data_IF_250621673506
#
_entry.id   IF_250621673506
#
_cell.length_a   1.000
_cell.length_b   1.000
_cell.length_c   1.000
_cell.angle_alpha   90.00
_cell.angle_beta   90.00
_cell.angle_gamma   90.00
#
_symmetry.space_group_name_H-M   'P 1'
#
loop_
_entity.id
_entity.type
_entity.pdbx_description
1 polymer ?
#
# COMPACT_ATOMS: atom_id res chain seq x y z
N UNK A 1 7.58 -23.49 14.24
CA UNK A 1 8.68 -22.54 13.99
C UNK A 1 7.73 -20.98 13.65
N UNK A 2 8.29 -19.85 13.91
CA UNK A 2 7.89 -18.34 13.56
C UNK A 2 8.01 -18.10 12.49
N UNK A 3 7.24 -17.37 12.00
CA UNK A 3 7.43 -16.56 10.40
C UNK A 3 8.55 -16.01 10.91
N UNK A 4 9.26 -15.52 11.84
CA UNK A 4 10.67 -14.57 11.77
C UNK A 4 11.65 -15.94 11.68
N UNK A 5 11.67 -16.74 12.35
CA UNK A 5 12.48 -18.07 12.14
C UNK A 5 12.31 -18.41 10.60
N UNK A 6 11.28 -18.43 10.17
CA UNK A 6 11.43 -19.06 8.39
C UNK A 6 12.44 -17.94 7.59
N UNK A 7 11.93 -16.34 7.78
CA UNK A 7 12.72 -15.50 7.38
C UNK A 7 13.74 -15.71 7.82
N UNK A 8 14.51 -16.00 8.35
CA UNK A 8 15.88 -15.83 8.84
C UNK A 8 16.65 -17.27 8.23
N UNK A 9 15.28 -18.36 8.28
CA UNK A 9 16.13 -19.44 7.63
C UNK A 9 16.78 -18.87 6.43
N UNK A 10 15.60 -18.49 5.69
CA UNK A 10 15.23 -18.41 4.30
C UNK A 10 16.57 -17.47 3.64
N UNK A 11 16.39 -16.16 4.55
CA UNK A 11 18.24 -15.82 4.64
C UNK A 11 19.16 -15.85 4.05
N UNK A 12 19.50 -17.42 5.20
CA UNK A 12 20.82 -18.03 5.50
C UNK A 12 20.93 -18.82 4.03
N UNK A 13 20.34 -19.15 3.58
CA UNK A 13 20.20 -19.99 2.15
C UNK A 13 20.77 -19.08 0.84
N UNK A 14 20.80 -17.70 1.43
CA UNK A 14 21.04 -16.93 0.39
C UNK A 14 22.90 -16.47 0.29
N UNK A 15 23.47 -16.44 -0.73
CA UNK A 15 24.82 -16.47 -0.26
C UNK A 15 25.45 -14.79 -0.52
N UNK A 16 24.25 -14.33 -0.13
CA UNK A 16 24.30 -12.87 0.47
C UNK A 16 24.23 -12.43 1.51
N UNK A 17 24.31 -12.29 2.56
CA UNK A 17 24.34 -11.95 4.32
C UNK A 17 24.09 -10.57 4.34
N UNK A 18 23.16 -10.70 4.43
CA UNK A 18 22.60 -8.79 4.35
C UNK A 18 22.61 -8.95 5.97
N UNK A 19 23.95 -8.16 6.45
CA UNK A 19 24.65 -7.68 7.73
C UNK A 19 23.63 -7.91 9.10
N UNK A 20 22.18 -7.60 9.29
CA UNK A 20 22.03 -7.57 10.25
C UNK A 20 20.22 -7.50 9.63
N UNK A 21 19.43 -8.98 10.52
CA UNK A 21 18.28 -8.99 10.64
C UNK A 21 17.11 -8.03 10.45
N UNK A 22 15.92 -7.85 9.73
CA UNK A 22 15.14 -6.91 9.54
C UNK A 22 13.96 -6.57 10.88
N UNK A 23 14.54 -5.75 11.24
CA UNK A 23 13.62 -5.16 12.60
C UNK A 23 11.99 -5.32 11.93
N UNK A 24 11.27 -6.55 12.51
CA UNK A 24 9.93 -6.84 12.01
C UNK A 24 9.20 -6.15 13.39
N UNK A 25 8.07 -4.97 13.69
CA UNK A 25 7.36 -4.90 14.01
C UNK A 25 5.80 -5.50 14.69
N UNK A 26 5.39 -5.78 13.70
CA UNK A 26 4.11 -7.14 13.53
C UNK A 26 4.42 -7.54 12.55
N UNK A 27 3.90 -9.19 13.22
CA UNK A 27 3.28 -9.62 11.87
C UNK A 27 1.52 -10.32 12.81
N UNK A 28 0.90 -10.09 11.08
CA UNK A 28 -0.58 -10.85 11.84
C UNK A 28 -0.84 -11.62 10.42
N UNK A 29 -1.15 -13.02 10.99
CA UNK A 29 -1.71 -14.02 10.57
C UNK A 29 -3.43 -14.17 10.18
N UNK A 30 -4.05 -13.66 9.52
CA UNK A 30 -5.39 -14.24 9.71
C UNK A 30 -5.49 -15.42 7.96
N UNK A 31 -6.65 -14.46 7.39
CA UNK A 31 -6.87 -14.74 5.90
C UNK A 31 -5.65 -14.60 4.82
N UNK A 32 -4.59 -13.76 5.19
CA UNK A 32 -3.65 -13.70 4.44
C UNK A 32 -2.33 -13.05 5.78
N UNK A 33 -0.98 -13.01 4.98
CA UNK A 33 0.16 -12.71 6.21
C UNK A 33 0.07 -11.33 5.93
N UNK A 34 0.32 -10.60 6.93
CA UNK A 34 1.00 -9.13 6.73
C UNK A 34 1.82 -8.93 7.97
N UNK A 35 2.90 -8.48 7.53
CA UNK A 35 4.10 -8.50 7.90
C UNK A 35 4.76 -6.74 7.99
N UNK A 36 4.87 -6.12 8.99
CA UNK A 36 4.86 -4.44 8.92
C UNK A 36 6.59 -4.89 9.52
N UNK A 37 7.38 -4.26 8.50
CA UNK A 37 8.78 -4.07 9.01
C UNK A 37 8.95 -2.63 9.15
N UNK A 38 10.42 -2.40 9.98
CA UNK A 38 10.13 -1.10 11.21
C UNK A 38 10.21 -0.03 9.45
N UNK A 39 11.18 0.25 9.04
CA UNK A 39 11.42 0.78 7.42
C UNK A 39 10.96 0.12 5.67
N UNK A 40 11.51 0.99 5.20
CA UNK A 40 12.24 0.33 3.78
C UNK A 40 12.83 -0.48 3.60
N UNK A 41 15.00 -0.22 4.09
CA UNK A 41 15.27 -1.47 4.04
C UNK A 41 15.03 -2.59 4.83
N UNK A 42 14.20 -2.59 5.90
CA UNK A 42 14.33 -3.67 6.71
C UNK A 42 13.03 -4.65 5.78
N UNK A 43 11.84 -3.81 5.17
CA UNK A 43 11.08 -4.58 3.97
C UNK A 43 11.82 -4.97 3.04
N UNK A 44 12.99 -4.50 2.64
CA UNK A 44 13.51 -5.16 1.19
C UNK A 44 14.12 -5.74 1.71
N UNK A 45 14.89 -6.22 3.01
CA UNK A 45 15.17 -7.47 3.66
C UNK A 45 14.66 -8.75 3.76
N UNK A 46 13.21 -8.34 4.60
CA UNK A 46 11.53 -8.92 4.08
C UNK A 46 11.56 -9.71 3.10
N UNK A 47 11.77 -8.98 2.28
CA UNK A 47 11.21 -9.61 0.12
C UNK A 47 12.11 -10.24 -0.23
N UNK A 48 13.70 -9.78 -0.03
CA UNK A 48 14.28 -10.67 -0.54
C UNK A 48 14.83 -10.05 -1.96
N UNK A 49 16.22 -10.86 -2.21
CA UNK A 49 16.29 -10.34 -3.54
C UNK A 49 15.47 -10.81 -4.52
N UNK A 50 14.83 -10.44 -5.52
CA UNK A 50 14.08 -10.88 -6.66
C UNK A 50 12.63 -10.75 -5.95
N UNK A 51 12.60 -10.97 -4.70
CA UNK A 51 11.12 -11.57 -3.90
C UNK A 51 11.55 -12.95 -3.43
N UNK A 52 12.35 -13.48 -3.29
CA UNK A 52 12.59 -14.66 -2.77
C UNK A 52 12.37 -15.08 -1.49
N UNK A 53 12.35 -14.29 -0.57
CA UNK A 53 11.88 -14.56 0.98
C UNK A 53 10.55 -14.66 1.09
N UNK A 54 10.03 -13.48 0.31
CA UNK A 54 8.57 -13.39 -0.20
C UNK A 54 7.68 -14.80 -0.43
N UNK A 55 8.46 -15.11 -1.60
CA UNK A 55 7.91 -15.89 -2.56
C UNK A 55 7.85 -17.27 -1.86
N UNK A 56 9.10 -17.50 -1.18
CA UNK A 56 9.19 -18.99 -0.73
C UNK A 56 8.30 -18.95 0.88
N UNK A 57 8.10 -17.50 1.30
CA UNK A 57 6.78 -17.45 2.65
C UNK A 57 5.28 -17.83 2.24
N UNK A 58 4.95 -17.25 1.12
CA UNK A 58 3.72 -17.19 0.50
C UNK A 58 3.43 -18.89 -0.04
N UNK A 59 4.21 -19.42 -0.58
CA UNK A 59 4.01 -21.10 -0.94
C UNK A 59 4.70 -22.13 0.19
N UNK A 60 5.30 -21.24 1.26
CA UNK A 60 5.01 -22.38 2.47
C UNK A 60 3.57 -22.40 3.02
N UNK A 61 3.11 -21.52 2.91
CA UNK A 61 2.15 -21.26 3.39
C UNK A 61 0.90 -21.16 3.20
N UNK A 62 0.77 -21.54 1.44
CA UNK A 62 -0.15 -21.41 0.68
C UNK A 62 -1.21 -20.13 0.92
N UNK A 63 -0.58 -18.95 1.32
CA UNK A 63 -1.56 -17.69 2.23
C UNK A 63 -1.21 -16.49 0.89
N UNK A 64 -1.73 -15.18 0.29
CA UNK A 64 -1.28 -14.24 0.28
C UNK A 64 -0.65 -13.35 0.86
N UNK A 65 0.90 -12.76 0.66
CA UNK A 65 2.03 -12.16 1.58
C UNK A 65 1.62 -10.83 1.25
N UNK A 66 1.48 -9.79 2.07
CA UNK A 66 1.64 -8.42 2.23
C UNK A 66 2.83 -7.65 3.23
N UNK A 67 3.49 -7.04 2.62
CA UNK A 67 4.99 -6.60 3.40
C UNK A 67 4.78 -5.01 3.24
N UNK A 68 4.55 -4.50 4.48
CA UNK A 68 4.35 -3.14 4.14
C UNK A 68 5.93 -2.47 5.21
N UNK A 69 5.81 -1.23 5.13
CA UNK A 69 7.17 -0.67 6.01
C UNK A 69 6.37 0.32 7.19
N UNK A 70 6.58 0.31 8.09
CA UNK A 70 5.60 1.32 8.95
C UNK A 70 5.66 2.92 8.46
N UNK A 71 7.09 3.50 8.00
CA UNK A 71 6.93 4.47 7.63
C UNK A 71 6.27 4.75 6.69
N UNK A 72 5.79 3.97 5.47
CA UNK A 72 4.91 4.34 4.69
C UNK A 72 3.62 4.35 4.97
N UNK A 73 3.25 3.46 6.33
CA UNK A 73 2.00 3.73 6.74
C UNK A 73 1.68 5.44 7.69
N UNK A 74 3.25 5.79 7.89
CA UNK A 74 2.95 7.04 8.49
C UNK A 74 2.99 8.06 7.72
N UNK A 75 3.29 8.09 6.22
CA UNK A 75 3.54 9.23 5.27
C UNK A 75 2.13 8.46 4.56
N UNK A 76 1.30 7.83 4.90
CA UNK A 76 -0.30 7.44 3.98
C UNK A 76 -1.21 8.53 5.24
N UNK A 77 -0.85 8.26 6.31
CA UNK A 77 -1.86 8.78 7.34
C UNK A 77 -1.63 10.10 7.38
N UNK A 78 -0.20 10.59 7.48
CA UNK A 78 0.37 11.97 7.11
C UNK A 78 -0.57 12.81 6.03
N UNK A 79 -0.41 11.91 4.45
CA UNK A 79 -1.38 12.50 3.31
C UNK A 79 -2.95 12.82 3.71
N UNK A 80 -3.08 11.58 4.46
CA UNK A 80 -4.47 11.38 4.45
C UNK A 80 -5.02 12.98 4.98
N UNK A 81 -4.54 13.14 6.28
CA UNK A 81 -4.61 14.50 6.99
C UNK A 81 -4.49 15.71 6.54
N UNK A 82 -3.43 15.67 5.52
CA UNK A 82 -3.28 16.68 4.62
C UNK A 82 -4.53 16.91 4.04
N UNK A 83 -4.64 16.08 3.34
CA UNK A 83 -6.07 16.48 2.72
C UNK A 83 -6.97 16.26 2.99
N UNK A 84 -7.89 15.63 4.16
CA UNK A 84 -8.91 16.80 4.57
C UNK A 84 -8.50 17.80 5.34
N UNK A 85 -7.25 18.56 5.80
CA UNK A 85 -6.84 19.63 5.68
C UNK A 85 -7.56 20.83 4.83
N UNK A 86 -6.75 19.83 3.61
CA UNK A 86 -6.79 21.07 2.93
C UNK A 86 -8.01 21.02 2.34
N UNK A 87 -9.07 19.85 2.15
CA UNK A 87 -10.70 19.69 2.18
C UNK A 87 -11.34 21.24 2.83
N UNK A 88 -10.67 20.86 4.06
CA UNK A 88 -11.55 21.76 4.88
C UNK A 88 -11.38 23.30 4.84
N UNK A 89 -10.33 23.71 3.82
CA UNK A 89 -10.06 25.27 3.42
C UNK A 89 -10.24 25.85 1.93
N UNK A 90 -10.80 24.55 1.48
CA UNK A 90 -11.23 24.55 0.13
C UNK A 90 -12.16 25.62 -0.22
N UNK A 91 -12.45 26.70 -0.67
CA UNK A 91 -13.51 27.12 -1.20
C UNK A 91 -14.22 26.49 -2.42
N UNK A 92 -15.08 25.79 -2.27
CA UNK A 92 -15.69 24.92 -3.16
C UNK A 92 -17.04 25.22 -3.40
N UNK A 93 -17.47 25.63 -4.52
CA UNK A 93 -18.84 25.77 -5.09
C UNK A 93 -19.01 25.13 -6.37
N UNK A 94 -20.48 25.08 -5.99
CA UNK A 94 -21.33 24.23 -7.01
C UNK A 94 -20.92 22.68 -7.19
N UNK A 95 -20.73 22.20 -8.21
CA UNK A 95 -20.37 20.91 -8.21
C UNK A 95 -19.18 19.74 -8.06
N UNK A 96 -18.34 21.32 -7.50
CA UNK A 96 -17.27 20.81 -6.75
C UNK A 96 -17.62 20.18 -5.09
N UNK A 97 -18.21 20.26 -4.69
CA UNK A 97 -18.66 19.88 -3.35
C UNK A 97 -19.07 18.52 -3.47
N UNK A 98 -19.81 18.50 -4.50
CA UNK A 98 -19.75 16.82 -4.39
C UNK A 98 -18.92 16.02 -4.69
N UNK A 99 -17.59 16.63 -5.72
CA UNK A 99 -16.85 16.18 -5.68
C UNK A 99 -15.95 15.69 -4.99
N UNK A 100 -15.31 16.83 -4.08
CA UNK A 100 -14.93 17.09 -3.02
C UNK A 100 -15.01 16.14 -1.50
N UNK A 101 -16.91 16.02 -1.63
CA UNK A 101 -17.59 14.99 -1.11
C UNK A 101 -17.00 13.59 -1.37
N UNK A 102 -17.25 13.62 -2.40
CA UNK A 102 -16.75 11.90 -2.94
C UNK A 102 -15.30 11.57 -2.80
N UNK A 103 -14.76 12.70 -3.00
CA UNK A 103 -12.95 12.08 -2.51
C UNK A 103 -13.09 12.17 -1.09
N UNK A 104 -13.38 12.82 -0.19
CA UNK A 104 -13.76 12.83 1.80
C UNK A 104 -13.93 11.43 1.48
N UNK A 105 -15.05 11.08 1.26
CA UNK A 105 -15.88 9.95 1.50
C UNK A 105 -14.84 8.71 0.79
N UNK A 106 -13.94 8.88 0.23
CA UNK A 106 -13.05 8.37 -0.41
C UNK A 106 -11.51 7.72 0.34
N UNK A 107 -11.26 9.07 1.11
CA UNK A 107 -10.20 9.02 1.90
C UNK A 107 -10.86 8.45 3.32
N UNK A 108 -11.94 8.49 3.66
CA UNK A 108 -12.36 7.94 4.52
C UNK A 108 -13.14 6.22 4.38
N UNK A 109 -12.53 5.92 2.99
CA UNK A 109 -12.67 4.62 2.95
C UNK A 109 -14.38 3.79 2.65
N UNK A 110 -15.09 5.14 2.45
CA UNK A 110 -16.66 4.72 1.51
C UNK A 110 -16.09 5.01 -0.04
N UNK A 111 -16.24 3.43 0.03
CA UNK A 111 -16.78 3.67 -2.07
C UNK A 111 -17.72 3.15 -2.10
N UNK A 112 -18.20 3.81 -3.32
CA UNK A 112 -19.83 4.14 -3.96
C UNK A 112 -19.03 3.12 -5.26
N UNK A 113 -20.06 1.81 -5.10
CA UNK A 113 -20.04 1.10 -5.99
C UNK A 113 -20.87 1.15 -7.08
N UNK A 114 -21.14 2.01 -7.96
CA UNK A 114 -22.50 1.61 -9.08
C UNK A 114 -21.65 1.77 -11.01
N UNK A 115 -22.58 0.49 -11.17
CA UNK A 115 -21.73 0.20 -12.73
C UNK A 115 -22.42 1.14 -13.70
N UNK A 116 -20.93 1.81 -14.52
CA UNK A 116 -21.71 2.77 -15.61
C UNK A 116 -20.22 2.18 -16.59
N UNK A 117 -20.82 2.28 -17.77
CA UNK A 117 -19.35 2.26 -18.97
C UNK A 117 -18.78 3.64 -19.57
N UNK A 118 -18.26 3.87 -19.46
CA UNK A 118 -17.11 5.26 -19.98
C UNK A 118 -15.97 5.12 -21.29
N UNK A 119 -15.96 6.05 -21.76
CA UNK A 119 -15.59 6.10 -22.86
C UNK A 119 -14.35 7.08 -22.91
N UNK A 120 -12.74 7.09 -23.17
CA UNK A 120 -12.13 8.19 -22.83
C UNK A 120 -11.09 8.42 -24.04
N UNK A 121 -11.46 9.61 -24.91
CA UNK A 121 -10.26 10.07 -25.94
C UNK A 121 -9.25 10.51 -25.66
N UNK A 122 -7.93 9.80 -25.55
CA UNK A 122 -6.58 10.37 -24.41
C UNK A 122 -5.85 11.67 -25.56
N UNK A 123 -5.75 12.94 -24.93
CA UNK A 123 -5.33 13.50 -25.66
C UNK A 123 -3.70 13.86 -25.21
N UNK A 124 -3.37 13.23 -24.46
CA UNK A 124 -1.79 13.49 -24.42
C UNK A 124 -1.37 14.54 -23.11
N UNK A 125 -1.97 15.13 -22.64
CA UNK A 125 -2.38 16.22 -21.32
C UNK A 125 -2.84 16.24 -20.20
N UNK A 126 -2.25 17.24 -19.15
CA UNK A 126 -2.20 16.47 -17.94
C UNK A 126 -3.79 16.34 -16.93
N UNK A 127 -4.97 16.99 -17.56
CA UNK A 127 -6.45 17.42 -17.08
C UNK A 127 -7.30 16.26 -18.38
N UNK A 128 -6.32 15.69 -19.63
CA UNK A 128 -7.19 14.80 -20.40
C UNK A 128 -7.64 13.19 -19.95
N UNK A 129 -6.58 12.90 -19.53
CA UNK A 129 -6.73 11.75 -18.18
C UNK A 129 -7.78 11.85 -16.80
N UNK A 130 -6.97 13.01 -16.57
CA UNK A 130 -8.27 13.36 -15.26
C UNK A 130 -9.42 13.04 -15.01
N UNK A 131 -9.73 13.66 -16.30
CA UNK A 131 -11.46 13.27 -16.19
C UNK A 131 -11.38 12.06 -17.79
N UNK A 132 -10.71 11.20 -17.64
CA UNK A 132 -11.01 9.94 -18.20
C UNK A 132 -10.99 9.28 -17.15
N UNK A 133 -11.19 9.46 -15.84
CA UNK A 133 -10.54 8.48 -14.82
C UNK A 133 -11.53 9.02 -13.51
N UNK A 134 -12.27 10.20 -13.75
CA UNK A 134 -13.35 10.24 -12.86
C UNK A 134 -14.90 10.16 -13.17
N UNK A 135 -15.04 9.82 -14.30
CA UNK A 135 -16.30 9.28 -15.22
C UNK A 135 -16.75 7.70 -14.96
#
# INVERSE_FOLDING_TARGET
MSIEDEIEQLRQELPWIYSNPPHIREIHENEKISIVAADRPDKAVVIGPGGYIAGNLAKRHGKSLSITAYTDELIKDFRKKESKWLIQRMSVKGDQKEIVKTLEDLLNGKIHKKHITVAVAISGGRDSLATAVLL
#
